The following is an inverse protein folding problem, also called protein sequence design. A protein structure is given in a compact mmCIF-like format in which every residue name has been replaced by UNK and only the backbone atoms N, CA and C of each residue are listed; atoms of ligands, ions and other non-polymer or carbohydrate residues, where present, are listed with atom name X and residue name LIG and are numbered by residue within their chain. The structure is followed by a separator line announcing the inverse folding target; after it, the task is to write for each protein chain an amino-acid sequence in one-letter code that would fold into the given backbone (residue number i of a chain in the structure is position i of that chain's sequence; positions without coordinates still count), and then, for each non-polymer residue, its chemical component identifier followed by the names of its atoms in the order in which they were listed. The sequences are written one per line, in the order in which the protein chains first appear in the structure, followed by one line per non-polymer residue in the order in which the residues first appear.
data_IF_542042251152
#
_entry.id   IF_542042251152
#
_cell.length_a   1.000
_cell.length_b   1.000
_cell.length_c   1.000
_cell.angle_alpha   90.00
_cell.angle_beta   90.00
_cell.angle_gamma   90.00
#
_symmetry.space_group_name_H-M   'P 1'
#
loop_
_entity.id
_entity.type
_entity.pdbx_description
1 polymer ?
#
# COMPACT_ATOMS: atom_id res chain seq x y z
N UNK A 1 24.70 -15.82 -17.34
CA UNK A 1 24.16 -14.53 -18.17
C UNK A 1 22.96 -14.45 -16.93
N UNK A 2 22.54 -13.93 -16.38
CA UNK A 2 21.81 -13.46 -15.07
C UNK A 2 20.31 -12.61 -16.19
N UNK A 3 19.18 -13.30 -15.80
CA UNK A 3 18.34 -12.70 -16.55
C UNK A 3 16.99 -12.87 -15.62
N UNK A 4 16.81 -11.89 -14.73
CA UNK A 4 15.77 -11.41 -13.96
C UNK A 4 14.43 -11.44 -14.59
N UNK A 5 13.36 -12.50 -14.27
CA UNK A 5 12.01 -12.67 -15.21
C UNK A 5 10.93 -12.52 -14.04
N UNK A 6 10.34 -11.62 -14.07
CA UNK A 6 8.99 -11.04 -13.32
C UNK A 6 7.68 -11.71 -13.31
N UNK A 7 7.29 -11.69 -11.83
CA UNK A 7 5.93 -12.97 -11.86
C UNK A 7 5.02 -11.72 -11.76
N UNK A 8 4.07 -12.30 -12.87
CA UNK A 8 2.80 -11.43 -13.67
C UNK A 8 2.30 -11.33 -12.54
N UNK A 9 1.79 -10.17 -11.92
CA UNK A 9 0.79 -9.92 -10.81
C UNK A 9 -0.35 -9.13 -11.30
N UNK A 10 -1.56 -10.03 -11.47
CA UNK A 10 -2.92 -9.02 -12.38
C UNK A 10 -3.39 -8.66 -11.31
N UNK A 11 -2.93 -6.98 -11.49
CA UNK A 11 -4.15 -6.21 -11.17
C UNK A 11 -5.20 -6.14 -11.72
N UNK A 12 -6.35 -5.69 -10.76
CA UNK A 12 -7.86 -5.42 -11.60
C UNK A 12 -7.75 -3.95 -11.14
N UNK A 13 -8.27 -3.54 -12.32
CA UNK A 13 -8.95 -1.75 -12.14
C UNK A 13 -9.92 -1.77 -12.90
N UNK A 14 -10.62 -0.59 -12.72
CA UNK A 14 -11.65 -0.22 -13.78
C UNK A 14 -10.91 0.67 -14.72
N UNK A 15 -11.85 0.99 -16.06
CA UNK A 15 -10.79 1.90 -17.01
C UNK A 15 -11.39 2.67 -16.93
N UNK A 16 -10.89 4.07 -16.90
CA UNK A 16 -10.92 5.29 -16.92
C UNK A 16 -9.56 5.92 -17.16
N UNK A 17 -8.62 6.15 -18.51
CA UNK A 17 -7.73 6.61 -18.55
C UNK A 17 -8.20 7.89 -19.33
N UNK A 18 -8.66 9.25 -18.81
CA UNK A 18 -8.70 10.51 -19.83
C UNK A 18 -6.81 10.95 -19.53
N UNK A 19 -6.11 10.50 -20.60
CA UNK A 19 -4.84 10.51 -20.18
C UNK A 19 -4.23 12.35 -21.02
N UNK A 20 -4.53 13.00 -19.86
CA UNK A 20 -3.43 14.72 -19.85
C UNK A 20 -2.52 14.46 -19.34
N UNK A 21 -1.48 14.49 -19.95
CA UNK A 21 0.04 14.56 -19.52
C UNK A 21 -0.07 16.23 -19.20
N UNK A 22 -0.22 16.31 -17.55
CA UNK A 22 0.83 17.68 -17.16
C UNK A 22 1.78 17.36 -16.27
N UNK A 23 2.95 17.57 -17.29
CA UNK A 23 4.61 17.81 -16.97
C UNK A 23 4.21 18.55 -15.10
N UNK A 24 4.33 17.52 -14.56
CA UNK A 24 4.29 18.17 -13.07
C UNK A 24 5.53 19.30 -13.05
N UNK A 25 4.95 20.24 -12.79
CA UNK A 25 5.82 21.74 -12.65
C UNK A 25 5.95 21.55 -11.56
N UNK A 26 7.43 20.86 -11.01
CA UNK A 26 7.90 20.81 -9.67
C UNK A 26 7.78 22.63 -9.08
N UNK A 27 6.88 22.56 -8.51
CA UNK A 27 7.20 24.12 -7.80
C UNK A 27 8.64 24.08 -6.95
N UNK A 28 9.50 24.80 -7.29
CA UNK A 28 10.51 24.96 -6.29
C UNK A 28 10.52 25.45 -5.05
N UNK A 29 10.79 24.73 -3.97
CA UNK A 29 10.80 25.36 -2.40
C UNK A 29 11.62 26.74 -2.29
N UNK A 30 10.81 27.70 -1.51
CA UNK A 30 11.51 28.82 -1.21
C UNK A 30 12.36 28.84 -0.46
N UNK A 31 13.42 29.94 -1.04
CA UNK A 31 14.71 29.64 -0.86
C UNK A 31 15.18 29.89 1.08
N UNK A 32 14.10 30.07 1.59
CA UNK A 32 13.86 30.06 3.16
C UNK A 32 13.37 29.37 3.56
N UNK A 33 13.39 28.07 2.98
CA UNK A 33 12.12 27.12 3.37
C UNK A 33 13.09 26.01 4.48
N UNK A 34 12.76 26.15 5.27
CA UNK A 34 13.22 24.88 6.60
C UNK A 34 12.04 24.08 6.51
N UNK A 35 12.57 22.46 5.93
CA UNK A 35 11.75 21.91 6.20
C UNK A 35 11.42 20.87 7.24
N UNK A 36 10.38 20.42 8.28
CA UNK A 36 10.66 19.94 9.27
C UNK A 36 10.36 18.58 9.17
N UNK A 37 11.17 17.23 8.96
CA UNK A 37 11.17 16.01 8.53
C UNK A 37 10.80 15.30 9.87
N UNK A 38 9.81 14.32 10.55
CA UNK A 38 9.47 13.26 10.96
C UNK A 38 10.23 12.35 10.36
N UNK A 39 11.08 11.88 11.33
CA UNK A 39 11.55 10.35 11.36
C UNK A 39 11.00 9.40 11.89
N UNK A 40 10.44 8.09 11.27
CA UNK A 40 9.70 7.47 12.26
C UNK A 40 10.40 6.25 11.48
N UNK A 41 11.44 5.28 12.10
CA UNK A 41 11.97 4.59 12.09
C UNK A 41 12.70 4.65 10.19
N UNK A 42 12.24 3.20 9.27
CA UNK A 42 12.80 3.94 7.95
C UNK A 42 12.02 5.08 7.30
N UNK A 43 11.26 5.56 8.01
CA UNK A 43 10.08 6.18 6.89
C UNK A 43 10.28 7.44 7.35
N UNK A 44 10.21 8.47 6.41
CA UNK A 44 10.49 10.38 6.11
C UNK A 44 8.87 10.77 6.19
N UNK A 45 9.13 11.83 7.08
CA UNK A 45 7.15 12.64 7.15
C UNK A 45 7.74 13.88 6.58
N UNK A 46 7.60 14.99 5.36
CA UNK A 46 8.18 16.05 5.59
C UNK A 46 6.98 17.06 5.86
N UNK A 47 7.19 18.32 6.78
CA UNK A 47 6.71 18.98 7.22
C UNK A 47 6.96 20.29 6.73
N UNK A 48 5.70 21.40 6.60
CA UNK A 48 6.13 22.44 6.46
C UNK A 48 6.20 23.46 8.11
N UNK A 49 5.09 22.98 8.94
CA UNK A 49 5.42 23.21 10.17
C UNK A 49 5.88 22.16 11.13
N UNK A 50 7.34 22.49 11.86
CA UNK A 50 7.84 21.81 13.17
C UNK A 50 6.56 21.14 14.03
N UNK A 51 5.64 21.85 14.78
CA UNK A 51 4.30 21.64 15.00
C UNK A 51 3.85 20.76 14.83
N UNK A 52 4.29 20.47 13.63
CA UNK A 52 3.02 18.98 12.91
C UNK A 52 3.75 17.72 13.05
N UNK A 53 5.18 18.04 12.88
CA UNK A 53 6.27 17.19 13.09
C UNK A 53 6.23 16.39 14.27
N UNK A 54 6.89 17.43 15.31
CA UNK A 54 6.13 16.66 16.37
C UNK A 54 4.95 15.97 16.98
N UNK A 55 4.07 16.45 16.55
CA UNK A 55 2.84 15.61 16.79
C UNK A 55 2.59 14.41 16.33
N UNK A 56 3.46 14.24 15.04
CA UNK A 56 3.65 12.63 14.60
C UNK A 56 4.44 12.10 15.36
N UNK A 57 5.23 12.73 15.41
CA UNK A 57 6.41 12.09 16.51
C UNK A 57 6.00 11.63 18.12
N UNK A 58 5.35 11.91 18.39
CA UNK A 58 4.53 12.20 19.90
C UNK A 58 3.93 10.68 19.41
N UNK A 59 2.83 11.02 18.48
CA UNK A 59 1.71 9.91 18.30
C UNK A 59 1.90 8.38 17.74
N UNK A 60 2.89 8.73 17.08
CA UNK A 60 4.02 7.44 16.76
C UNK A 60 4.56 6.62 17.25
N UNK A 61 5.64 7.66 18.53
CA UNK A 61 6.21 7.05 19.73
C UNK A 61 5.31 6.19 20.69
N UNK A 62 3.98 6.91 20.55
CA UNK A 62 2.80 6.21 21.78
C UNK A 62 2.59 4.68 20.53
N UNK A 63 2.47 4.25 19.70
CA UNK A 63 1.70 3.37 19.14
C UNK A 63 2.58 2.71 18.77
N UNK A 64 3.88 2.88 18.68
CA UNK A 64 5.71 2.21 18.67
C UNK A 64 6.63 2.21 19.65
N UNK A 65 6.68 2.17 20.72
CA UNK A 65 7.48 2.73 21.72
C UNK A 65 8.67 2.36 21.20
N UNK A 66 8.61 1.00 20.64
CA UNK A 66 10.49 0.26 20.36
C UNK A 66 11.14 0.83 19.44
N UNK A 67 10.27 2.14 18.32
CA UNK A 67 10.73 2.43 17.19
C UNK A 67 11.29 3.95 17.65
N UNK A 68 12.63 4.50 16.62
CA UNK A 68 12.96 5.56 17.06
C UNK A 68 12.15 6.36 16.08
N UNK A 69 11.77 7.39 16.82
CA UNK A 69 10.80 8.49 16.33
C UNK A 69 11.49 10.19 16.80
N UNK A 70 12.04 11.17 15.74
CA UNK A 70 12.51 12.34 15.98
C UNK A 70 12.20 12.95 14.72
N UNK A 71 12.47 14.49 15.16
CA UNK A 71 12.17 15.81 14.07
C UNK A 71 13.29 16.05 13.79
N UNK A 72 13.74 16.27 12.19
CA UNK A 72 14.66 16.70 11.48
C UNK A 72 14.54 18.02 10.97
N UNK A 73 15.37 18.85 11.05
CA UNK A 73 15.31 20.03 10.46
C UNK A 73 16.27 20.26 9.29
N UNK A 74 15.71 20.23 7.89
CA UNK A 74 16.34 19.94 6.60
C UNK A 74 16.12 21.84 5.94
N UNK A 75 17.21 21.72 5.86
CA UNK A 75 17.22 23.58 4.62
C UNK A 75 16.68 23.03 3.34
N UNK A 76 16.54 23.66 2.37
CA UNK A 76 16.53 23.62 1.19
C UNK A 76 17.20 22.78 0.25
N UNK A 77 18.81 22.72 0.39
CA UNK A 77 19.59 21.83 -0.46
C UNK A 77 19.32 20.36 0.28
N UNK A 78 19.71 20.35 1.56
CA UNK A 78 18.88 18.72 1.94
C UNK A 78 17.83 18.30 1.00
N UNK A 79 17.11 19.28 1.15
CA UNK A 79 15.36 18.62 0.68
C UNK A 79 15.60 18.24 -0.85
N UNK A 80 16.12 19.24 -2.02
CA UNK A 80 16.41 19.30 -2.77
C UNK A 80 17.11 17.81 -3.15
N UNK A 81 17.80 17.65 -2.19
CA UNK A 81 19.37 16.42 -2.44
C UNK A 81 18.71 14.92 -2.00
N UNK A 82 18.01 15.21 -1.19
CA UNK A 82 17.82 14.00 -0.04
C UNK A 82 16.17 14.31 0.24
N UNK A 83 15.49 14.76 -0.62
CA UNK A 83 14.20 14.92 0.39
C UNK A 83 13.31 13.65 -1.00
N UNK A 84 11.96 13.02 -0.34
CA UNK A 84 11.18 12.16 -0.90
C UNK A 84 10.39 13.16 -1.55
N UNK A 85 10.13 12.43 -2.68
CA UNK A 85 9.04 12.81 -4.07
C UNK A 85 9.00 14.54 -4.01
N UNK A 86 10.14 15.29 -4.03
CA UNK A 86 9.81 16.79 -3.95
C UNK A 86 9.09 17.90 -3.25
N UNK A 87 8.77 18.72 -4.18
CA UNK A 87 8.33 19.77 -3.00
C UNK A 87 6.62 19.67 -2.52
N UNK A 88 6.09 18.35 -3.08
CA UNK A 88 4.74 17.79 -3.49
C UNK A 88 4.38 17.11 -2.02
N UNK A 89 5.38 16.34 -1.56
CA UNK A 89 5.68 15.79 -0.34
C UNK A 89 5.42 16.61 1.10
N UNK A 90 5.47 17.46 0.85
CA UNK A 90 5.53 18.35 2.62
C UNK A 90 4.25 18.95 2.56
N UNK A 91 4.09 18.39 3.93
CA UNK A 91 2.51 18.74 4.05
C UNK A 91 2.52 20.27 5.57
N UNK A 92 0.79 20.45 5.09
CA UNK A 92 0.72 21.85 5.48
C UNK A 92 0.12 21.21 7.01
N UNK A 93 -0.15 19.98 7.40
CA UNK A 93 -1.11 19.31 8.41
C UNK A 93 -0.70 17.73 8.53
N UNK A 94 -1.29 17.99 9.89
CA UNK A 94 -0.56 16.49 10.72
C UNK A 94 -1.41 15.58 9.58
N UNK A 95 -1.25 14.45 9.62
CA UNK A 95 -1.52 13.20 8.87
C UNK A 95 -2.67 12.43 9.87
N UNK A 96 -3.82 11.93 9.26
CA UNK A 96 -4.92 11.59 10.05
C UNK A 96 -4.29 9.95 9.97
N UNK A 97 -5.09 9.27 11.02
CA UNK A 97 -4.97 7.93 11.29
C UNK A 97 -6.11 7.22 10.47
N UNK A 98 -6.25 6.00 10.04
CA UNK A 98 -7.29 5.34 9.12
C UNK A 98 -7.39 4.42 9.48
N UNK A 99 -8.16 3.51 9.31
CA UNK A 99 -8.39 2.02 9.66
C UNK A 99 -8.65 1.06 7.98
N UNK A 100 -7.41 0.59 7.86
CA UNK A 100 -7.25 -0.57 6.52
C UNK A 100 -8.14 -1.62 7.32
N UNK A 101 -9.24 -1.93 6.34
CA UNK A 101 -9.48 -3.06 6.18
C UNK A 101 -9.35 -4.35 5.02
N UNK A 102 -9.00 -5.65 5.88
CA UNK A 102 -8.38 -6.86 5.21
C UNK A 102 -9.18 -7.67 5.11
N UNK A 103 -9.35 -8.22 3.65
CA UNK A 103 -10.23 -9.63 3.76
C UNK A 103 -9.47 -10.09 3.06
N UNK A 104 -9.18 -11.91 3.00
CA UNK A 104 -8.72 -13.23 1.98
C UNK A 104 -9.69 -14.56 1.90
N UNK A 105 -9.74 -15.17 1.17
CA UNK A 105 -10.30 -16.74 0.90
C UNK A 105 -9.11 -17.37 0.21
N UNK A 106 -9.18 -18.51 0.67
CA UNK A 106 -7.76 -19.24 -0.01
C UNK A 106 -9.20 -20.44 -0.53
N UNK A 107 -8.27 -20.74 -1.80
CA UNK A 107 -9.18 -22.04 -2.54
C UNK A 107 -7.89 -23.10 -3.03
N UNK A 108 -8.68 -24.21 -2.96
CA UNK A 108 -8.01 -25.73 -3.48
C UNK A 108 -8.08 -25.67 -5.13
N UNK A 109 -7.20 -26.53 -5.15
CA UNK A 109 -7.48 -26.80 -6.42
C UNK A 109 -8.19 -27.26 -7.17
N UNK A 110 -9.65 -26.84 -7.93
CA UNK A 110 -10.95 -27.13 -8.53
C UNK A 110 -11.56 -26.35 -8.14
N UNK A 111 -11.04 -25.14 -6.89
CA UNK A 111 -12.07 -24.13 -6.71
C UNK A 111 -12.60 -24.12 -5.10
N UNK A 112 -12.65 -25.01 -4.62
CA UNK A 112 -13.31 -25.10 -3.48
C UNK A 112 -12.72 -24.86 -2.49
N UNK A 113 -13.58 -24.06 -1.61
CA UNK A 113 -13.18 -22.99 -0.12
C UNK A 113 -12.37 -23.78 0.69
N UNK A 114 -11.08 -23.50 1.07
CA UNK A 114 -10.54 -24.32 2.14
C UNK A 114 -10.71 -23.46 3.17
N UNK A 115 -10.86 -24.31 4.53
CA UNK A 115 -11.21 -23.55 6.00
C UNK A 115 -9.65 -22.89 6.49
N UNK A 116 -9.44 -21.49 6.35
CA UNK A 116 -8.51 -21.12 6.51
C UNK A 116 -8.92 -20.73 8.27
N UNK A 117 -7.55 -21.14 8.70
CA UNK A 117 -6.68 -21.07 10.34
C UNK A 117 -6.89 -19.53 11.03
N UNK A 118 -6.86 -18.75 10.00
CA UNK A 118 -6.90 -17.13 10.11
C UNK A 118 -7.96 -16.64 9.93
N UNK A 119 -8.36 -15.15 10.74
CA UNK A 119 -9.38 -14.75 10.18
C UNK A 119 -9.63 -14.69 8.40
N UNK A 120 -11.13 -14.40 8.31
CA UNK A 120 -11.14 -14.25 7.14
C UNK A 120 -10.63 -12.35 6.87
N UNK A 121 -11.69 -11.51 7.78
CA UNK A 121 -11.36 -10.24 7.80
C UNK A 121 -10.58 -9.82 8.80
N UNK A 122 -9.45 -8.76 9.33
CA UNK A 122 -9.34 -7.94 10.03
C UNK A 122 -8.95 -6.48 10.03
N UNK A 123 -8.76 -5.69 11.11
CA UNK A 123 -8.43 -4.34 10.59
C UNK A 123 -7.23 -3.83 11.20
N UNK A 124 -6.33 -3.06 10.93
CA UNK A 124 -5.16 -2.48 11.37
C UNK A 124 -5.35 -0.82 11.10
N UNK A 125 -4.60 0.12 12.24
CA UNK A 125 -4.54 0.88 12.21
C UNK A 125 -3.59 1.53 11.17
N UNK A 126 -3.63 2.71 10.75
CA UNK A 126 -2.37 3.01 9.20
C UNK A 126 -2.50 4.39 9.16
N UNK A 127 -1.32 4.95 8.73
CA UNK A 127 -1.27 6.57 9.11
C UNK A 127 -1.73 7.01 6.98
N UNK A 128 -2.41 7.98 7.08
CA UNK A 128 -2.45 8.44 5.22
C UNK A 128 -1.13 8.36 4.84
N UNK A 129 -0.44 8.27 5.11
CA UNK A 129 1.23 8.26 4.44
C UNK A 129 1.53 7.27 3.64
N UNK A 130 1.16 6.24 4.57
CA UNK A 130 1.39 4.82 5.06
C UNK A 130 0.87 4.33 3.19
N UNK A 131 0.77 4.98 2.06
CA UNK A 131 0.01 4.75 0.62
C UNK A 131 0.34 3.14 0.67
N UNK A 132 1.68 2.53 0.82
CA UNK A 132 2.26 1.36 0.88
C UNK A 132 0.97 0.50 1.33
N UNK A 133 0.11 0.65 2.31
CA UNK A 133 -0.83 -0.05 3.07
C UNK A 133 -2.38 0.35 2.69
N UNK A 134 -2.29 0.73 1.17
CA UNK A 134 -3.85 1.13 0.70
C UNK A 134 -4.53 1.79 1.63
N UNK A 135 -4.02 3.20 2.19
CA UNK A 135 -4.84 4.08 2.70
C UNK A 135 -5.37 5.66 2.26
N UNK A 136 -5.13 4.81 0.13
CA UNK A 136 -5.72 6.19 -0.96
C UNK A 136 -6.65 5.55 -1.13
N UNK A 137 -7.07 4.23 -1.10
CA UNK A 137 -7.83 3.45 -1.98
C UNK A 137 -8.96 2.67 -1.03
N UNK A 138 -10.37 3.23 -1.41
CA UNK A 138 -11.26 2.57 -0.73
C UNK A 138 -11.28 1.28 -0.53
N UNK A 139 -10.91 0.10 -2.04
CA UNK A 139 -10.61 -0.99 -1.99
C UNK A 139 -9.57 -1.24 -2.98
N UNK A 140 -8.89 -2.65 -2.64
CA UNK A 140 -7.99 -3.38 -4.04
C UNK A 140 -7.78 -4.62 -3.88
N UNK A 141 -8.08 -5.71 -5.06
CA UNK A 141 -7.31 -6.76 -4.49
C UNK A 141 -6.66 -7.49 -5.52
N UNK A 142 -6.35 -8.31 -5.08
CA UNK A 142 -5.21 -9.53 -6.16
C UNK A 142 -6.02 -10.96 -5.56
N UNK A 143 -5.66 -11.76 -6.73
CA UNK A 143 -5.66 -13.60 -6.96
C UNK A 143 -3.81 -14.05 -7.05
N UNK A 144 -3.58 -14.68 -6.15
CA UNK A 144 -2.01 -15.48 -6.59
C UNK A 144 -1.98 -16.92 -6.02
N UNK A 145 -1.65 -17.58 -6.52
CA UNK A 145 -1.42 -19.00 -6.11
C UNK A 145 -0.14 -18.64 -4.91
N UNK A 146 -0.64 -19.06 -4.38
CA UNK A 146 0.72 -19.83 -3.17
C UNK A 146 1.70 -20.42 -3.46
N UNK A 147 3.07 -20.12 -3.01
CA UNK A 147 4.05 -20.62 -3.64
C UNK A 147 3.96 -22.44 -2.47
N UNK A 148 4.15 -23.25 -3.54
CA UNK A 148 4.34 -24.73 -2.53
C UNK A 148 3.67 -25.69 -3.51
N UNK A 149 3.56 -26.53 -3.08
CA UNK A 149 2.89 -28.07 -3.86
C UNK A 149 1.53 -28.27 -3.83
N UNK A 150 0.47 -27.22 -3.00
CA UNK A 150 -0.46 -27.62 -2.66
C UNK A 150 -1.64 -27.04 -3.34
N UNK A 151 -0.89 -25.88 -4.34
CA UNK A 151 -1.28 -25.20 -5.62
C UNK A 151 -2.46 -24.27 -5.49
N UNK A 152 -2.82 -23.67 -3.87
CA UNK A 152 -4.00 -23.46 -3.69
C UNK A 152 -3.61 -21.94 -4.11
N UNK A 153 -5.29 -21.40 -4.45
CA UNK A 153 -5.09 -19.68 -5.04
C UNK A 153 -5.63 -19.17 -3.98
N UNK A 154 -4.89 -17.73 -3.26
CA UNK A 154 -5.24 -17.02 -2.17
C UNK A 154 -6.41 -15.97 -3.38
N UNK A 155 -7.25 -15.23 -2.77
CA UNK A 155 -7.52 -13.87 -2.90
C UNK A 155 -7.20 -13.16 -1.56
N UNK A 156 -7.01 -11.80 -1.70
CA UNK A 156 -6.63 -11.06 -0.89
C UNK A 156 -7.12 -9.39 -1.32
N UNK A 157 -8.09 -8.95 -0.83
CA UNK A 157 -8.53 -7.16 -0.65
C UNK A 157 -8.19 -6.67 0.56
N UNK A 158 -7.89 -5.52 0.58
CA UNK A 158 -7.39 -4.34 1.24
C UNK A 158 -8.28 -3.21 0.98
N UNK A 159 -8.54 -2.11 2.30
CA UNK A 159 -8.55 -0.78 1.82
C UNK A 159 -9.37 0.10 2.71
N UNK A 160 -9.41 1.17 2.78
CA UNK A 160 -10.09 1.94 3.80
C UNK A 160 -11.69 2.26 4.07
N UNK A 161 -12.35 1.22 3.56
CA UNK A 161 -13.79 1.44 2.96
C UNK A 161 -14.35 -0.26 2.66
N UNK A 162 -14.95 -0.34 4.45
CA UNK A 162 -15.31 -2.19 4.76
C UNK A 162 -16.33 -2.11 3.55
N UNK A 163 -17.43 -1.54 3.27
CA UNK A 163 -18.08 -1.97 2.13
C UNK A 163 -17.24 -2.17 0.96
N UNK A 164 -16.88 -1.60 0.18
CA UNK A 164 -15.96 -1.47 -0.26
C UNK A 164 -15.35 -2.68 -0.48
N UNK A 165 -14.56 -2.91 0.39
CA UNK A 165 -13.36 -4.24 0.87
C UNK A 165 -14.44 -5.59 0.50
N UNK A 166 -15.55 -5.85 1.47
CA UNK A 166 -16.61 -6.79 1.38
C UNK A 166 -17.21 -7.03 -0.12
N UNK A 167 -17.59 -5.57 -0.94
CA UNK A 167 -17.77 -6.12 -1.89
C UNK A 167 -16.83 -6.68 -3.35
N UNK A 168 -15.23 -6.06 -3.14
CA UNK A 168 -14.01 -6.57 -3.84
C UNK A 168 -13.89 -8.20 -3.25
N UNK A 169 -14.30 -8.71 -2.37
CA UNK A 169 -13.83 -9.77 -1.92
C UNK A 169 -14.75 -10.81 -2.37
N UNK A 170 -15.77 -10.36 -2.65
CA UNK A 170 -16.82 -11.56 -3.92
C UNK A 170 -16.16 -11.08 -5.35
N UNK A 171 -15.36 -10.37 -5.85
CA UNK A 171 -15.26 -10.48 -7.47
C UNK A 171 -13.50 -11.25 -6.69
N UNK A 172 -12.86 -10.98 -6.10
CA UNK A 172 -11.53 -11.94 -5.99
C UNK A 172 -12.06 -13.17 -6.04
N UNK A 173 -12.79 -13.87 -4.60
CA UNK A 173 -13.02 -14.97 -4.68
C UNK A 173 -13.83 -15.58 -6.12
N UNK A 174 -15.01 -14.98 -7.14
CA UNK A 174 -15.09 -15.52 -8.19
C UNK A 174 -13.51 -15.69 -9.45
N UNK A 175 -13.16 -14.98 -8.89
CA UNK A 175 -11.52 -14.83 -10.32
C UNK A 175 -10.63 -15.93 -9.53
N UNK A 176 -10.78 -15.98 -8.02
CA UNK A 176 -9.42 -17.34 -7.39
C UNK A 176 -10.26 -18.35 -7.79
N UNK A 177 -11.75 -18.53 -8.15
CA UNK A 177 -12.37 -19.90 -7.96
C UNK A 177 -11.82 -20.02 -9.56
N UNK A 178 -11.95 -19.31 -10.18
CA UNK A 178 -11.68 -19.16 -11.83
C UNK A 178 -10.45 -20.06 -12.10
N UNK A 179 -9.42 -18.96 -11.36
CA UNK A 179 -8.01 -19.05 -11.66
C UNK A 179 -7.26 -20.85 -10.71
N UNK A 180 -8.20 -21.59 -9.80
CA UNK A 180 -8.22 -22.70 -8.82
C UNK A 180 -8.47 -23.99 -10.03
N UNK A 181 -9.27 -23.50 -10.86
CA UNK A 181 -10.06 -24.44 -11.52
C UNK A 181 -9.82 -24.34 -12.96
N UNK A 182 -9.04 -23.35 -13.11
CA UNK A 182 -8.56 -22.89 -14.56
C UNK A 182 -6.83 -22.63 -14.61
N UNK A 183 -5.66 -22.90 -13.98
CA UNK A 183 -4.74 -22.59 -14.15
C UNK A 183 -4.18 -22.27 -15.80
N UNK A 184 -4.06 -22.73 -16.74
CA UNK A 184 -3.73 -22.31 -17.71
C UNK A 184 -3.89 -21.08 -18.11
N UNK A 185 -5.24 -20.59 -18.39
CA UNK A 185 -6.02 -19.38 -18.04
C UNK A 185 -4.89 -18.09 -17.26
N UNK A 186 -4.29 -18.73 -16.81
CA UNK A 186 -3.37 -17.42 -15.34
C UNK A 186 -2.19 -17.32 -15.62
N UNK A 187 -1.28 -18.40 -16.25
CA UNK A 187 -0.11 -18.52 -16.57
C UNK A 187 0.01 -18.98 -14.94
N UNK A 188 -0.58 -20.23 -14.35
CA UNK A 188 -0.01 -21.04 -13.76
C UNK A 188 0.27 -22.82 -13.41
N UNK A 189 -0.02 -22.81 -14.52
CA UNK A 189 0.84 -24.27 -15.20
C UNK A 189 2.12 -24.12 -15.41
N UNK A 190 3.01 -25.16 -14.26
CA UNK A 190 4.19 -25.82 -14.81
C UNK A 190 4.58 -25.69 -16.26
N UNK A 191 4.08 -25.65 -17.40
CA UNK A 191 5.17 -25.70 -18.81
C UNK A 191 6.29 -25.44 -18.55
N UNK A 192 7.15 -25.94 -18.15
CA UNK A 192 8.75 -26.03 -19.13
C UNK A 192 8.93 -27.36 -19.13
#
# INVERSE_FOLDING_TARGET
VSKITGKLHLWGADPTAGSAASEAVQSPVPAELVVHVARLGERRVPFLHRKHADEVVARWSEDWPDHTAEVEEWDRWRWEHRGPDGASAIRDRVPERTVVFHARALFLPGGERAAAGLPEEWSVPAWDFESDRYTDRASAWRTSRRPGTGQEVEAQVRGTDKAAVETALIEACAQAVDRARNPGKYGDTDEW
#
